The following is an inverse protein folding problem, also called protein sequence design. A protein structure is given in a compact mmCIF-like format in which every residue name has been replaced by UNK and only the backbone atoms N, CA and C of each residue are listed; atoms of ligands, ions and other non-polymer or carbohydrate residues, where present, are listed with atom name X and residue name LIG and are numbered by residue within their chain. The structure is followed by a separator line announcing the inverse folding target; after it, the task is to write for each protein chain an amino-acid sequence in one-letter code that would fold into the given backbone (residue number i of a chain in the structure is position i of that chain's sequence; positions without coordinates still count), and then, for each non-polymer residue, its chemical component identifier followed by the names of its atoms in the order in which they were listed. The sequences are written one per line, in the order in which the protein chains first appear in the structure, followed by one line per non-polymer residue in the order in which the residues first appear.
data_IF_130607387805
#
_entry.id   IF_130607387805
#
_cell.length_a   1.000
_cell.length_b   1.000
_cell.length_c   1.000
_cell.angle_alpha   90.00
_cell.angle_beta   90.00
_cell.angle_gamma   90.00
#
_symmetry.space_group_name_H-M   'P 1'
#
loop_
_entity.id
_entity.type
_entity.pdbx_description
1 polymer ?
#
# COMPACT_ATOMS: atom_id res chain seq x y z
N UNK A 1 8.53 2.42 14.22
CA UNK A 1 7.49 0.97 14.86
C UNK A 1 8.46 -0.11 13.84
N UNK A 2 9.08 -0.71 13.65
CA UNK A 2 9.43 -1.79 12.41
C UNK A 2 8.56 -2.54 12.50
N UNK A 3 7.51 -2.59 11.13
CA UNK A 3 6.59 -3.25 10.45
C UNK A 3 7.29 -4.90 10.82
N UNK A 4 6.32 -6.09 11.01
CA UNK A 4 7.00 -7.48 11.16
C UNK A 4 6.08 -8.15 9.52
N UNK A 5 6.72 -8.17 8.72
CA UNK A 5 6.33 -8.86 7.48
C UNK A 5 6.03 -10.08 7.38
N UNK A 6 5.78 -10.84 8.51
CA UNK A 6 5.60 -11.96 8.32
C UNK A 6 4.12 -12.15 9.12
N UNK A 7 3.70 -11.10 10.15
CA UNK A 7 2.03 -10.57 10.46
C UNK A 7 1.43 -9.74 10.09
N UNK A 8 2.32 -8.47 9.11
CA UNK A 8 1.69 -7.66 8.52
C UNK A 8 0.30 -8.08 7.69
N UNK A 9 -0.01 -8.84 6.89
CA UNK A 9 -0.98 -8.82 6.43
C UNK A 9 -2.30 -9.53 7.74
N UNK A 10 -2.27 -10.53 8.87
CA UNK A 10 -2.94 -10.25 9.73
C UNK A 10 -3.50 -8.80 10.87
N UNK A 11 -2.32 -8.29 10.58
CA UNK A 11 -2.48 -6.71 11.43
C UNK A 11 -3.30 -6.04 10.79
N UNK A 12 -3.15 -6.33 9.30
CA UNK A 12 -3.85 -5.52 8.44
C UNK A 12 -5.24 -5.44 8.20
N UNK A 13 -5.60 -7.13 8.59
CA UNK A 13 -6.93 -7.78 9.02
C UNK A 13 -7.94 -7.51 10.16
N UNK A 14 -7.36 -7.39 10.82
CA UNK A 14 -7.56 -6.80 12.29
C UNK A 14 -7.85 -5.31 12.38
N UNK A 15 -6.77 -4.69 11.99
CA UNK A 15 -7.19 -3.02 11.57
C UNK A 15 -8.64 -2.83 10.73
N UNK A 16 -9.25 -3.41 10.09
CA UNK A 16 -10.23 -3.30 9.29
C UNK A 16 -11.60 -3.52 9.90
N UNK A 17 -11.06 -5.34 10.75
CA UNK A 17 -12.42 -5.39 11.32
C UNK A 17 -12.81 -4.23 12.51
N UNK A 18 -11.52 -3.71 13.16
CA UNK A 18 -11.85 -2.92 14.13
C UNK A 18 -12.27 -1.57 14.50
N UNK A 19 -11.25 -0.88 12.69
CA UNK A 19 -11.65 0.36 12.21
C UNK A 19 -12.03 0.75 11.01
N UNK A 20 -13.58 1.25 11.02
CA UNK A 20 -13.81 1.60 9.76
C UNK A 20 -13.45 2.40 8.64
N UNK A 21 -12.21 3.17 9.12
CA UNK A 21 -11.72 4.08 8.29
C UNK A 21 -10.52 3.54 7.42
N UNK A 22 -10.45 2.03 7.82
CA UNK A 22 -9.73 1.18 7.12
C UNK A 22 -10.31 -0.17 6.25
N UNK A 23 -10.22 -0.49 4.93
CA UNK A 23 -10.52 -1.49 4.37
C UNK A 23 -9.85 -2.09 3.22
N UNK A 24 -10.18 -3.04 3.06
CA UNK A 24 -9.52 -3.54 1.83
C UNK A 24 -10.65 -3.65 0.74
N UNK A 25 -9.89 -3.98 -0.60
CA UNK A 25 -10.48 -4.28 -1.81
C UNK A 25 -9.92 -5.77 -2.23
N UNK A 26 -11.09 -6.24 -2.92
CA UNK A 26 -10.71 -7.73 -3.29
C UNK A 26 -10.32 -7.75 -5.08
N UNK A 27 -9.27 -7.81 -5.70
CA UNK A 27 -9.71 -7.86 -7.19
C UNK A 27 -9.09 -9.12 -7.80
N UNK A 28 -9.84 -9.56 -8.68
CA UNK A 28 -9.32 -10.31 -9.68
C UNK A 28 -9.02 -10.50 -10.83
N UNK A 29 -7.46 -10.73 -11.08
CA UNK A 29 -6.52 -10.81 -12.72
C UNK A 29 -5.89 -11.59 -12.78
N UNK A 30 -6.76 -12.47 -13.78
CA UNK A 30 -7.18 -13.61 -14.81
C UNK A 30 -7.11 -14.61 -13.64
N UNK A 31 -6.14 -15.86 -13.28
CA UNK A 31 -6.88 -16.83 -12.20
C UNK A 31 -6.10 -16.58 -11.05
N UNK A 32 -5.37 -15.09 -10.58
CA UNK A 32 -5.27 -14.76 -9.30
C UNK A 32 -6.08 -13.71 -8.26
N UNK A 33 -6.05 -13.84 -7.10
CA UNK A 33 -7.02 -12.85 -6.53
C UNK A 33 -6.02 -12.39 -5.60
N UNK A 34 -5.93 -10.79 -5.96
CA UNK A 34 -5.44 -9.87 -4.66
C UNK A 34 -5.92 -9.51 -4.01
N UNK A 35 -5.63 -8.90 -3.22
CA UNK A 35 -5.83 -7.98 -1.57
C UNK A 35 -5.96 -6.86 -1.37
N UNK A 36 -6.11 -5.23 -1.96
CA UNK A 36 -5.34 -4.49 -1.89
C UNK A 36 -5.89 -3.25 -0.01
N UNK A 37 -4.94 -3.35 0.57
CA UNK A 37 -5.68 -2.12 1.61
C UNK A 37 -5.57 -0.87 1.54
N UNK A 38 -6.46 -0.14 1.81
CA UNK A 38 -6.56 1.19 2.00
C UNK A 38 -7.17 1.66 2.96
N UNK A 39 -7.27 2.95 3.07
CA UNK A 39 -8.12 4.13 4.08
C UNK A 39 -8.97 5.04 3.45
N UNK A 40 -10.01 5.55 4.15
CA UNK A 40 -10.95 6.62 4.05
C UNK A 40 -10.49 7.50 4.61
N UNK A 41 -11.65 8.87 4.84
CA UNK A 41 -10.72 9.52 6.04
C UNK A 41 -10.51 9.04 7.15
N UNK A 42 -9.36 9.49 7.69
CA UNK A 42 -8.34 8.53 9.21
C UNK A 42 -7.91 10.23 9.49
N UNK A 43 -8.12 9.80 10.66
CA UNK A 43 -7.24 10.85 11.65
C UNK A 43 -6.00 10.92 12.36
N UNK A 44 -5.38 11.25 12.13
CA UNK A 44 -3.68 11.49 12.33
C UNK A 44 -3.35 10.52 13.71
N UNK A 45 -4.15 10.70 14.91
CA UNK A 45 -4.36 9.96 15.79
C UNK A 45 -4.04 8.70 15.82
N UNK A 46 -5.25 7.83 15.13
CA UNK A 46 -5.77 6.53 14.09
C UNK A 46 -4.78 5.76 13.60
N UNK A 47 -3.99 6.49 13.06
CA UNK A 47 -2.68 6.74 11.76
C UNK A 47 -1.39 5.77 13.13
N UNK A 48 -1.44 6.63 13.85
CA UNK A 48 -0.03 6.94 14.99
C UNK A 48 -0.24 5.75 16.24
N UNK A 49 -1.81 5.46 16.60
CA UNK A 49 -1.41 4.19 17.58
C UNK A 49 -2.18 3.24 17.26
N UNK A 50 -2.73 2.87 15.80
CA UNK A 50 -3.00 1.49 15.31
C UNK A 50 -1.87 0.87 14.94
N UNK A 51 -1.95 -0.45 14.91
CA UNK A 51 -0.73 -1.38 14.39
C UNK A 51 -1.07 -1.11 12.89
N UNK A 52 0.04 -1.59 11.79
CA UNK A 52 0.03 -1.70 10.46
C UNK A 52 -0.99 -0.37 9.97
N UNK A 53 -1.09 0.66 10.24
CA UNK A 53 -2.09 1.67 10.22
C UNK A 53 -1.59 2.45 9.06
N UNK A 54 -0.16 2.64 9.52
CA UNK A 54 0.80 3.69 8.04
C UNK A 54 0.69 2.84 6.90
N UNK A 55 0.84 1.36 6.89
CA UNK A 55 0.66 0.53 5.92
C UNK A 55 -0.22 0.26 5.10
N UNK A 56 -1.34 0.67 5.31
CA UNK A 56 -2.72 0.62 4.89
C UNK A 56 -3.00 1.71 3.63
N UNK A 57 -1.77 1.67 2.88
CA UNK A 57 -1.56 2.46 2.17
C UNK A 57 -1.58 2.08 0.53
N UNK A 58 -2.12 1.34 0.04
CA UNK A 58 -2.00 0.40 -1.10
C UNK A 58 -1.61 -0.87 -0.92
N UNK A 59 -0.73 -1.41 0.23
CA UNK A 59 -0.31 -2.49 -0.07
C UNK A 59 -0.88 -3.57 -0.34
N UNK A 60 -0.58 -4.54 -0.95
CA UNK A 60 -1.21 -5.45 -1.83
C UNK A 60 -0.77 -6.82 -1.45
N UNK A 61 -1.78 -7.85 -1.75
CA UNK A 61 -1.38 -9.59 -1.39
C UNK A 61 -1.66 -10.14 -2.34
N UNK A 62 -1.39 -11.49 -2.62
CA UNK A 62 -2.06 -12.56 -3.30
C UNK A 62 -2.34 -13.25 -2.22
N UNK A 63 -3.63 -13.81 -2.44
CA UNK A 63 -4.65 -14.33 -1.59
C UNK A 63 -5.47 -15.74 -2.14
N UNK A 64 -5.11 -15.76 -3.56
CA UNK A 64 -5.13 -17.13 -3.97
C UNK A 64 -5.43 -18.52 -3.55
N UNK A 65 -4.16 -18.26 -2.78
CA UNK A 65 -4.09 -19.65 -1.24
C UNK A 65 -4.12 -18.94 0.23
N UNK A 66 -5.20 -19.21 0.83
CA UNK A 66 -5.79 -18.64 1.84
C UNK A 66 -4.83 -19.44 2.97
N UNK A 67 -3.75 -20.36 2.55
CA UNK A 67 -3.10 -20.82 3.51
C UNK A 67 -1.96 -20.48 3.37
N UNK A 68 -1.08 -19.81 2.22
CA UNK A 68 0.00 -18.78 1.77
C UNK A 68 -0.67 -18.08 1.15
N UNK A 69 -0.57 -16.80 1.90
CA UNK A 69 -0.84 -15.33 1.87
C UNK A 69 0.50 -14.98 0.91
N UNK A 70 0.49 -14.49 0.20
CA UNK A 70 2.01 -13.80 -0.23
C UNK A 70 1.97 -11.94 -0.27
N UNK A 71 2.62 -11.09 0.33
CA UNK A 71 3.10 -9.59 0.22
C UNK A 71 3.85 -9.50 -1.68
N UNK A 72 2.55 -9.23 -2.43
CA UNK A 72 3.54 -8.74 -4.03
C UNK A 72 3.80 -7.35 -3.88
N UNK A 73 2.66 -6.05 -3.27
CA UNK A 73 3.63 -5.21 -3.81
C UNK A 73 3.47 -4.13 -2.09
N UNK A 74 4.32 -3.38 -1.48
CA UNK A 74 3.98 -2.85 -0.12
C UNK A 74 4.97 -1.64 -1.19
N UNK A 75 4.02 -0.32 -1.25
CA UNK A 75 4.33 1.11 -1.18
C UNK A 75 4.96 2.03 -0.09
N UNK A 76 5.26 3.15 -0.37
CA UNK A 76 5.70 3.54 1.03
C UNK A 76 4.66 4.02 2.34
N UNK A 77 4.96 3.17 2.94
CA UNK A 77 3.94 4.18 4.16
C UNK A 77 2.85 5.48 4.42
N UNK A 78 2.03 5.49 4.66
CA UNK A 78 1.23 6.93 4.94
C UNK A 78 2.10 8.24 5.47
N UNK A 79 2.79 9.21 5.06
CA UNK A 79 3.74 9.94 5.51
C UNK A 79 2.36 11.07 5.59
N UNK A 80 2.52 12.39 6.76
CA UNK A 80 1.71 13.57 7.02
C UNK A 80 2.73 14.87 6.43
N UNK A 81 2.14 15.67 6.58
CA UNK A 81 2.76 16.98 6.39
C UNK A 81 3.56 17.77 7.43
N UNK A 82 4.17 18.37 7.44
CA UNK A 82 5.16 18.97 8.65
C UNK A 82 4.02 19.19 10.06
N UNK A 83 3.08 20.15 9.85
CA UNK A 83 2.28 20.50 10.83
C UNK A 83 1.11 19.38 11.35
N UNK A 84 1.19 18.93 10.44
CA UNK A 84 -0.44 17.68 9.87
C UNK A 84 -0.73 16.72 11.87
N UNK A 85 -1.52 16.94 12.03
CA UNK A 85 -2.34 16.84 13.72
C UNK A 85 -1.26 17.07 14.60
N UNK A 86 -0.91 16.22 15.58
CA UNK A 86 -0.02 16.58 16.36
C UNK A 86 1.78 16.64 16.20
N UNK A 87 2.04 16.61 14.98
CA UNK A 87 3.45 16.30 14.41
C UNK A 87 4.66 16.53 15.17
N UNK A 88 4.38 17.94 15.06
CA UNK A 88 5.35 18.88 15.09
C UNK A 88 5.36 19.01 16.97
N UNK A 89 4.49 18.96 17.74
CA UNK A 89 5.05 18.79 19.15
C UNK A 89 5.01 17.46 19.55
N UNK A 90 5.00 16.03 19.09
CA UNK A 90 5.10 15.05 19.35
C UNK A 90 6.31 14.13 18.64
N UNK A 91 6.48 14.52 17.58
CA UNK A 91 7.77 13.87 16.20
C UNK A 91 8.43 14.54 16.33
N UNK A 92 8.26 15.78 15.66
CA UNK A 92 9.40 16.76 14.87
C UNK A 92 10.27 17.56 15.83
N UNK A 93 9.93 17.79 17.17
CA UNK A 93 10.79 17.84 17.96
C UNK A 93 12.42 17.29 18.35
N UNK A 94 11.69 16.09 18.01
CA UNK A 94 13.07 14.78 18.01
C UNK A 94 13.70 14.85 16.63
N UNK A 95 12.99 15.03 15.43
CA UNK A 95 13.38 14.58 14.48
C UNK A 95 14.49 15.57 13.57
N UNK A 96 15.34 14.89 12.94
CA UNK A 96 16.39 15.74 12.02
C UNK A 96 16.08 15.11 10.70
N UNK A 97 15.75 16.26 10.18
CA UNK A 97 15.68 16.15 8.71
C UNK A 97 17.16 15.64 8.08
N UNK A 98 16.79 13.93 7.49
CA UNK A 98 17.62 13.31 6.75
C UNK A 98 17.76 13.28 5.40
N UNK A 99 17.04 13.61 4.63
CA UNK A 99 17.02 13.57 3.25
C UNK A 99 16.02 14.67 2.70
N UNK A 100 15.94 14.72 1.84
CA UNK A 100 14.83 15.60 0.76
C UNK A 100 14.78 15.33 -0.69
N UNK A 101 13.25 15.23 -1.43
CA UNK A 101 13.14 14.79 -2.16
C UNK A 101 12.32 15.83 -3.26
N UNK A 102 12.48 16.05 -4.40
CA UNK A 102 11.61 16.72 -4.76
C UNK A 102 10.19 16.29 -5.00
N UNK A 103 8.85 16.43 -4.74
CA UNK A 103 7.26 16.06 -4.32
C UNK A 103 6.97 15.88 -5.62
N UNK A 104 7.09 14.94 -7.01
CA UNK A 104 6.56 14.71 -8.19
C UNK A 104 4.80 14.88 -7.48
N UNK A 105 4.53 15.44 -8.59
CA UNK A 105 2.87 15.65 -8.67
C UNK A 105 2.41 14.65 -9.86
N UNK A 106 1.80 13.76 -9.85
CA UNK A 106 0.93 12.61 -10.19
C UNK A 106 0.34 11.41 -9.01
N UNK A 107 0.32 10.39 -9.90
CA UNK A 107 -0.47 9.33 -9.15
C UNK A 107 0.82 8.02 -8.94
N UNK A 108 0.82 7.67 -7.47
CA UNK A 108 2.14 6.87 -6.81
C UNK A 108 1.45 5.15 -8.07
N UNK A 109 2.81 4.96 -8.56
CA UNK A 109 2.77 3.56 -9.18
C UNK A 109 3.57 2.68 -8.12
N UNK A 110 3.48 1.48 -8.08
CA UNK A 110 3.70 0.26 -7.32
C UNK A 110 3.86 -0.79 -8.04
N UNK A 111 5.24 -1.26 -8.12
CA UNK A 111 5.37 -2.69 -8.63
C UNK A 111 4.54 -3.57 -8.19
N UNK A 112 4.33 -4.93 -9.16
CA UNK A 112 4.36 -6.69 -8.57
C UNK A 112 4.46 -7.55 -9.63
N UNK A 113 4.78 -8.25 -9.18
CA UNK A 113 5.03 -9.63 -10.17
C UNK A 113 3.72 -10.19 -9.92
N UNK A 114 3.33 -10.50 -11.15
CA UNK A 114 1.98 -11.33 -11.48
C UNK A 114 2.34 -12.67 -12.58
N UNK A 115 1.98 -13.54 -11.69
CA UNK A 115 1.72 -14.77 -12.48
C UNK A 115 0.83 -15.06 -13.37
N UNK A 116 1.23 -15.34 -14.80
CA UNK A 116 0.32 -15.86 -15.93
C UNK A 116 0.03 -17.53 -15.94
N UNK A 117 1.36 -17.89 -15.46
CA UNK A 117 0.98 -19.41 -15.40
C UNK A 117 2.09 -19.85 -14.07
N UNK A 118 2.37 -21.31 -14.09
CA UNK A 118 3.38 -21.27 -12.80
C UNK A 118 4.81 -21.29 -13.39
N UNK A 119 4.73 -20.80 -14.27
CA UNK A 119 6.63 -20.60 -14.60
C UNK A 119 6.57 -19.33 -15.09
N UNK A 120 5.86 -18.11 -15.81
CA UNK A 120 6.30 -17.01 -16.18
C UNK A 120 5.70 -15.47 -15.26
N UNK A 121 6.11 -14.93 -14.76
CA UNK A 121 6.05 -14.00 -14.23
C UNK A 121 5.96 -12.50 -14.74
N UNK A 122 5.11 -12.00 -15.24
CA UNK A 122 5.30 -10.34 -16.05
C UNK A 122 5.31 -9.51 -14.66
N UNK A 123 6.41 -8.72 -14.98
CA UNK A 123 5.84 -7.15 -14.12
C UNK A 123 5.06 -6.65 -14.59
N UNK A 124 4.65 -5.81 -13.55
CA UNK A 124 2.83 -5.16 -13.63
C UNK A 124 3.32 -3.97 -13.00
N UNK A 125 2.44 -3.06 -12.95
CA UNK A 125 2.51 -1.71 -11.99
C UNK A 125 0.57 -1.81 -11.73
N UNK A 126 0.60 -1.02 -10.30
CA UNK A 126 -0.92 -0.66 -9.81
C UNK A 126 -0.75 0.63 -9.57
N UNK A 127 -1.98 1.28 -9.13
CA UNK A 127 -1.81 2.79 -8.55
C UNK A 127 -2.06 2.19 -6.94
N UNK A 128 -2.02 3.25 -6.61
CA UNK A 128 -2.89 3.13 -4.64
C UNK A 128 -3.86 2.21 -4.47
N UNK A 129 -5.01 1.95 -5.30
CA UNK A 129 -5.99 0.96 -5.13
C UNK A 129 -6.70 0.21 -5.93
N UNK A 130 -6.13 0.55 -7.63
CA UNK A 130 -6.53 0.09 -8.72
C UNK A 130 -5.42 -0.83 -9.27
N UNK A 131 -5.23 -1.54 -10.51
CA UNK A 131 -4.75 -2.54 -10.96
C UNK A 131 -5.46 -2.05 -12.49
N UNK A 132 -6.47 -1.30 -12.82
CA UNK A 132 -7.12 -1.30 -14.09
C UNK A 132 -7.10 0.69 -14.47
N UNK A 133 -7.00 1.08 -13.39
CA UNK A 133 -7.17 2.27 -13.93
C UNK A 133 -6.36 3.29 -15.30
N UNK A 134 -7.05 4.22 -15.55
CA UNK A 134 -6.17 5.05 -16.70
C UNK A 134 -5.21 5.03 -16.67
N UNK A 135 -4.25 5.38 -15.27
CA UNK A 135 -2.90 5.86 -15.19
C UNK A 135 -2.60 4.79 -15.09
N UNK A 136 -2.75 3.70 -14.61
CA UNK A 136 -2.20 2.10 -14.83
C UNK A 136 -2.37 1.41 -15.77
N UNK A 137 -2.80 2.06 -17.12
CA UNK A 137 -2.85 1.47 -18.48
C UNK A 137 -2.13 2.15 -19.48
N UNK A 138 -2.08 3.41 -18.93
CA UNK A 138 -1.10 4.53 -19.21
C UNK A 138 0.82 4.40 -18.68
N UNK A 139 0.79 3.90 -17.60
CA UNK A 139 2.07 3.54 -17.33
C UNK A 139 2.72 2.05 -17.60
N UNK A 140 1.62 1.46 -17.64
CA UNK A 140 2.13 0.11 -18.23
C UNK A 140 2.58 0.02 -19.87
N UNK A 141 1.90 1.34 -20.58
CA UNK A 141 2.22 1.74 -22.15
C UNK A 141 3.72 1.91 -21.82
N UNK A 142 4.00 2.48 -21.33
CA UNK A 142 5.36 3.40 -20.84
C UNK A 142 6.38 1.96 -20.65
N UNK A 143 5.78 1.41 -19.72
CA UNK A 143 6.77 0.40 -18.96
C UNK A 143 7.33 -0.71 -20.29
N UNK A 144 6.01 -1.19 -21.03
CA UNK A 144 6.41 -2.17 -21.67
C UNK A 144 6.65 -1.14 -23.72
N UNK A 145 6.88 0.03 -23.38
CA UNK A 145 7.77 0.55 -24.30
C UNK A 145 6.98 0.58 -25.68
N UNK A 146 5.75 0.98 -25.56
CA UNK A 146 5.00 0.66 -26.57
C UNK A 146 4.15 2.33 -27.00
#
# INVERSE_FOLDING_TARGET
MTINIDTLYDDLMSLCSQDDAFYYKDIRLHAINYRIFNHRLCSYGRFKTRTAALNSCGTMFNITNSNNVKLVSLPPERIFDYEEGFGQKQYHERGRLGDKMEKMDGALMSTFLHGRTSKEQVLRLKSKQSLTSNQVLEAMQLLVGK
#
